data_IF_712533643109
#
_entry.id   IF_712533643109
#
_cell.length_a   1.000
_cell.length_b   1.000
_cell.length_c   1.000
_cell.angle_alpha   90.00
_cell.angle_beta   90.00
_cell.angle_gamma   90.00
#
_symmetry.space_group_name_H-M   'P 1'
#
loop_
_entity.id
_entity.type
_entity.pdbx_description
1 polymer ?
#
# COMPACT_ATOMS: atom_id res chain seq x y z
N UNK A 1 -15.14 -14.80 -32.80
CA UNK A 1 -14.24 -14.39 -31.81
C UNK A 1 -15.05 -12.76 -32.11
N UNK A 2 -15.40 -12.44 -30.77
CA UNK A 2 -16.17 -11.15 -30.63
C UNK A 2 -15.20 -10.46 -29.76
N UNK A 3 -15.33 -8.97 -29.85
CA UNK A 3 -14.41 -7.76 -29.41
C UNK A 3 -15.53 -7.28 -28.39
N UNK A 4 -15.03 -6.67 -26.98
CA UNK A 4 -15.62 -6.34 -26.16
C UNK A 4 -15.34 -4.93 -26.09
N UNK A 5 -16.46 -4.01 -26.46
CA UNK A 5 -16.08 -2.75 -26.65
C UNK A 5 -16.95 -1.98 -26.03
N UNK A 6 -16.25 -0.39 -24.99
CA UNK A 6 -17.41 0.23 -24.35
C UNK A 6 -17.68 1.68 -24.97
N UNK A 7 -18.87 1.54 -25.20
CA UNK A 7 -19.58 3.11 -25.64
C UNK A 7 -19.86 3.99 -24.04
N UNK A 8 -19.17 5.19 -24.48
CA UNK A 8 -19.19 6.01 -23.53
C UNK A 8 -20.16 6.88 -22.89
N UNK A 9 -20.93 7.14 -24.34
CA UNK A 9 -21.92 8.16 -24.50
C UNK A 9 -23.90 6.92 -23.82
N UNK A 10 -23.46 5.98 -24.26
CA UNK A 10 -24.84 4.71 -23.70
C UNK A 10 -24.08 4.39 -22.35
N UNK A 11 -22.87 4.62 -21.83
CA UNK A 11 -22.25 3.85 -20.82
C UNK A 11 -22.67 2.26 -20.78
N UNK A 12 -22.42 2.01 -21.61
CA UNK A 12 -22.72 0.28 -21.98
C UNK A 12 -21.41 -0.69 -22.82
N UNK A 13 -21.06 -1.52 -23.03
CA UNK A 13 -20.48 -2.55 -23.50
C UNK A 13 -21.27 -3.39 -24.34
N UNK A 14 -20.39 -3.52 -25.78
CA UNK A 14 -21.10 -4.26 -26.54
C UNK A 14 -19.89 -5.14 -26.92
N UNK A 15 -20.83 -6.18 -27.89
CA UNK A 15 -20.25 -7.23 -28.45
C UNK A 15 -20.36 -6.97 -29.71
N UNK A 16 -18.65 -6.68 -30.68
CA UNK A 16 -18.91 -6.51 -32.15
C UNK A 16 -18.13 -7.78 -32.77
N UNK A 17 -18.66 -8.30 -33.59
CA UNK A 17 -17.72 -9.32 -34.36
C UNK A 17 -16.40 -8.69 -35.49
N UNK A 18 -15.76 -9.76 -35.73
CA UNK A 18 -14.20 -9.57 -36.55
C UNK A 18 -14.84 -8.74 -37.70
N UNK A 19 -15.84 -9.03 -38.47
CA UNK A 19 -16.07 -8.09 -40.12
C UNK A 19 -16.68 -6.80 -39.46
N UNK A 20 -16.87 -6.32 -38.67
CA UNK A 20 -17.14 -4.70 -38.25
C UNK A 20 -15.48 -3.83 -38.28
N UNK A 21 -15.50 -3.23 -39.52
CA UNK A 21 -14.29 -2.30 -40.22
C UNK A 21 -14.27 -1.10 -39.48
N UNK A 22 -14.88 -1.49 -38.13
CA UNK A 22 -15.38 0.40 -37.29
C UNK A 22 -14.25 0.34 -35.99
N UNK A 23 -13.42 -0.97 -35.52
CA UNK A 23 -12.47 -0.14 -34.93
C UNK A 23 -11.56 0.71 -35.08
N UNK A 24 -11.89 1.80 -34.44
CA UNK A 24 -10.68 2.37 -34.28
C UNK A 24 -9.95 2.42 -33.38
N UNK A 25 -10.25 1.97 -32.12
CA UNK A 25 -9.33 1.76 -31.06
C UNK A 25 -8.13 0.58 -31.19
N UNK A 26 -7.02 0.15 -30.47
CA UNK A 26 -5.94 -0.70 -30.08
C UNK A 26 -6.87 -2.25 -29.52
N UNK A 27 -6.73 -3.29 -29.86
CA UNK A 27 -7.01 -4.27 -30.05
C UNK A 27 -6.18 -4.87 -28.92
N UNK A 28 -6.59 -5.34 -27.79
CA UNK A 28 -6.11 -6.38 -26.47
C UNK A 28 -6.57 -7.28 -26.16
N UNK A 29 -5.77 -8.76 -25.78
CA UNK A 29 -6.12 -10.18 -25.29
C UNK A 29 -6.02 -9.57 -23.43
N UNK A 30 -7.59 -9.73 -23.28
CA UNK A 30 -7.38 -9.68 -21.50
C UNK A 30 -6.63 -11.37 -21.30
N UNK A 31 -6.38 -10.93 -19.92
CA UNK A 31 -6.12 -12.26 -19.09
C UNK A 31 -7.22 -13.12 -19.05
N UNK A 32 -8.27 -13.45 -19.77
CA UNK A 32 -9.99 -13.92 -19.65
C UNK A 32 -9.51 -14.66 -20.93
N UNK A 33 -8.79 -13.79 -21.93
CA UNK A 33 -8.75 -14.74 -23.17
C UNK A 33 -9.96 -14.03 -24.37
N UNK A 34 -10.50 -12.68 -23.73
CA UNK A 34 -11.73 -11.76 -24.54
C UNK A 34 -10.45 -10.64 -25.42
N UNK A 35 -10.79 -10.46 -26.19
CA UNK A 35 -10.68 -9.53 -27.02
C UNK A 35 -11.47 -8.18 -26.76
N UNK A 36 -10.44 -7.29 -26.73
CA UNK A 36 -11.36 -5.79 -25.91
C UNK A 36 -10.68 -4.61 -26.94
N UNK A 37 -11.71 -3.80 -26.95
CA UNK A 37 -11.24 -2.64 -27.74
C UNK A 37 -10.77 -1.52 -27.08
N UNK A 38 -9.44 -0.43 -26.32
CA UNK A 38 -9.41 0.50 -25.82
C UNK A 38 -9.97 1.56 -25.47
N UNK A 39 -10.38 2.19 -26.89
CA UNK A 39 -11.04 3.07 -26.94
C UNK A 39 -12.74 3.08 -25.78
N UNK A 40 -12.66 3.74 -25.23
CA UNK A 40 -13.60 4.79 -23.99
C UNK A 40 -13.53 3.64 -23.31
N UNK A 41 -12.51 2.63 -22.75
CA UNK A 41 -12.49 2.10 -21.30
C UNK A 41 -11.93 3.05 -20.60
N UNK A 42 -11.07 4.07 -21.12
CA UNK A 42 -10.59 5.22 -19.75
C UNK A 42 -11.92 5.70 -19.30
N UNK A 43 -12.67 6.02 -19.80
CA UNK A 43 -14.22 6.24 -19.36
C UNK A 43 -15.23 5.62 -17.98
N UNK A 44 -14.72 4.29 -18.66
CA UNK A 44 -15.41 3.14 -17.93
C UNK A 44 -14.58 2.73 -16.60
N UNK A 45 -13.61 2.96 -16.24
CA UNK A 45 -12.92 2.58 -15.60
C UNK A 45 -12.92 4.10 -14.29
N UNK A 46 -12.89 4.94 -15.10
CA UNK A 46 -13.16 6.44 -14.27
C UNK A 46 -14.88 6.35 -13.87
N UNK A 47 -15.58 5.93 -14.43
CA UNK A 47 -17.10 5.56 -13.94
C UNK A 47 -16.91 5.33 -12.63
N UNK A 48 -16.49 3.40 -12.90
CA UNK A 48 -16.05 2.47 -11.68
C UNK A 48 -15.65 3.18 -10.73
N UNK A 49 -14.96 4.15 -10.58
CA UNK A 49 -13.83 4.63 -9.42
C UNK A 49 -14.87 5.58 -8.55
N UNK A 50 -15.46 6.67 -9.74
CA UNK A 50 -16.33 7.73 -9.31
C UNK A 50 -17.80 7.09 -8.41
N UNK A 51 -18.03 6.11 -8.77
CA UNK A 51 -19.13 5.35 -7.88
C UNK A 51 -18.30 4.44 -6.62
N UNK A 52 -17.34 4.38 -6.44
CA UNK A 52 -16.61 4.12 -5.34
C UNK A 52 -16.00 2.25 -5.93
N UNK A 53 -16.16 2.14 -6.44
CA UNK A 53 -16.16 0.52 -6.61
C UNK A 53 -14.46 0.43 -7.34
N UNK A 54 -13.43 -0.71 -6.61
CA UNK A 54 -12.23 -0.55 -6.85
C UNK A 54 -12.10 -2.05 -7.42
N UNK A 55 -13.06 -2.69 -8.38
CA UNK A 55 -13.10 -3.76 -8.76
C UNK A 55 -13.55 -4.27 -9.98
N UNK A 56 -12.77 -4.54 -10.97
CA UNK A 56 -12.96 -4.11 -12.69
C UNK A 56 -13.16 -5.60 -13.14
N UNK A 57 -14.36 -6.02 -13.59
CA UNK A 57 -14.76 -7.03 -14.57
C UNK A 57 -14.62 -7.57 -15.60
N UNK A 58 -14.25 -8.24 -16.05
CA UNK A 58 -14.96 -8.58 -17.72
C UNK A 58 -16.50 -8.72 -17.85
N UNK A 59 -16.62 -8.05 -18.66
CA UNK A 59 -18.51 -7.94 -18.72
C UNK A 59 -18.94 -9.49 -19.67
N UNK A 60 -18.14 -10.25 -20.17
CA UNK A 60 -18.62 -11.51 -20.70
C UNK A 60 -18.46 -12.51 -19.56
N UNK A 61 -17.61 -12.65 -18.99
CA UNK A 61 -17.31 -14.14 -18.41
C UNK A 61 -16.78 -13.62 -16.63
N UNK A 62 -17.26 -12.50 -15.75
CA UNK A 62 -17.24 -11.85 -14.68
C UNK A 62 -15.71 -11.64 -14.09
N UNK A 63 -14.50 -12.35 -14.59
CA UNK A 63 -13.07 -12.59 -14.50
C UNK A 63 -12.93 -11.05 -14.26
N UNK A 64 -12.34 -10.96 -12.80
CA UNK A 64 -11.75 -10.09 -12.02
C UNK A 64 -10.65 -9.63 -13.24
N UNK A 65 -10.45 -8.19 -13.61
CA UNK A 65 -9.34 -7.61 -13.98
C UNK A 65 -8.99 -6.80 -13.10
N UNK A 66 -7.18 -7.08 -13.06
CA UNK A 66 -6.23 -6.01 -12.00
C UNK A 66 -5.88 -4.68 -12.48
N UNK A 67 -6.46 -3.64 -11.43
CA UNK A 67 -5.82 -2.82 -11.88
C UNK A 67 -4.94 -1.99 -12.99
N UNK A 68 -3.64 -3.19 -13.24
CA UNK A 68 -2.80 -3.16 -14.09
C UNK A 68 -3.01 -3.36 -15.27
N UNK A 69 -4.00 -4.66 -15.03
CA UNK A 69 -4.32 -5.02 -16.86
C UNK A 69 -5.18 -3.85 -17.14
N UNK A 70 -6.66 -3.51 -16.32
CA UNK A 70 -7.12 -2.21 -16.81
C UNK A 70 -6.39 -1.02 -17.20
N UNK A 71 -5.31 -0.74 -16.81
CA UNK A 71 -4.29 0.39 -17.85
C UNK A 71 -3.92 -0.17 -19.05
N UNK A 72 -3.10 -1.33 -18.85
CA UNK A 72 -2.71 -1.59 -20.14
C UNK A 72 -3.70 -2.11 -21.29
N UNK A 73 -4.96 -2.40 -20.85
CA UNK A 73 -6.32 -3.06 -21.58
C UNK A 73 -6.84 -1.38 -22.05
N UNK A 74 -7.00 -0.44 -21.34
CA UNK A 74 -7.69 0.90 -21.46
C UNK A 74 -6.39 1.56 -22.51
N UNK A 75 -4.95 1.75 -22.57
CA UNK A 75 -4.26 2.25 -22.71
C UNK A 75 -3.58 3.88 -22.12
N UNK A 76 -4.16 3.72 -20.77
CA UNK A 76 -3.99 5.24 -20.03
C UNK A 76 -2.61 5.60 -20.38
N UNK A 77 -3.03 6.47 -20.80
CA UNK A 77 -2.27 8.07 -20.47
C UNK A 77 -1.20 8.27 -19.18
N UNK A 78 -0.18 8.22 -18.79
CA UNK A 78 0.45 8.80 -17.52
C UNK A 78 -0.67 9.40 -16.52
N UNK A 79 -1.56 10.45 -17.51
CA UNK A 79 -2.50 11.61 -16.88
C UNK A 79 -3.54 11.24 -16.39
N UNK A 80 -4.34 10.02 -17.74
CA UNK A 80 -5.35 9.43 -17.24
C UNK A 80 -5.21 8.53 -15.73
N UNK A 81 -3.67 8.19 -15.80
CA UNK A 81 -3.86 6.81 -14.94
C UNK A 81 -2.90 7.75 -13.35
N UNK A 82 -3.23 8.82 -13.52
CA UNK A 82 -2.79 9.83 -12.39
C UNK A 82 -4.26 10.32 -11.85
N UNK A 83 -5.00 10.21 -12.71
CA UNK A 83 -6.15 11.19 -12.24
C UNK A 83 -7.35 9.77 -11.42
N UNK A 84 -6.95 8.61 -11.97
CA UNK A 84 -7.67 7.20 -11.63
C UNK A 84 -7.22 7.13 -10.26
N UNK A 85 -5.64 7.00 -10.16
CA UNK A 85 -5.18 6.74 -8.84
C UNK A 85 -5.21 7.62 -7.78
N UNK A 86 -5.74 9.04 -7.93
CA UNK A 86 -6.10 9.84 -7.04
C UNK A 86 -7.68 9.28 -6.12
N UNK A 87 -8.48 9.28 -7.29
CA UNK A 87 -9.55 8.64 -6.53
C UNK A 87 -9.40 7.81 -6.06
N UNK A 88 -8.41 6.32 -6.16
CA UNK A 88 -8.22 5.30 -6.19
C UNK A 88 -7.68 5.62 -4.37
N UNK A 89 -6.83 6.54 -4.55
CA UNK A 89 -5.98 6.69 -3.11
C UNK A 89 -6.92 7.72 -1.65
N UNK A 90 -8.22 8.12 -2.36
CA UNK A 90 -9.06 9.03 -1.62
C UNK A 90 -10.31 7.49 -1.10
N UNK A 91 -10.67 6.34 -1.81
CA UNK A 91 -11.26 5.59 -1.36
C UNK A 91 -10.95 4.06 -0.94
N UNK A 92 -9.47 4.06 -1.27
CA UNK A 92 -8.96 3.25 0.26
C UNK A 92 -8.47 3.53 1.33
N UNK A 93 -9.11 2.56 2.21
CA UNK A 93 -8.77 2.94 3.48
C UNK A 93 -7.52 2.37 4.02
N UNK A 94 -6.47 2.45 5.02
CA UNK A 94 -5.84 2.18 5.54
C UNK A 94 -5.90 0.41 5.55
N UNK A 95 -7.23 0.16 5.98
CA UNK A 95 -7.58 -1.32 5.47
C UNK A 95 -7.63 -2.11 4.06
N UNK A 96 -7.40 -1.28 3.50
CA UNK A 96 -7.69 -1.59 2.05
C UNK A 96 -6.25 -2.40 1.48
N UNK A 97 -6.55 -3.54 1.97
CA UNK A 97 -5.13 -4.80 1.72
C UNK A 97 -4.72 -5.11 -0.01
N UNK A 98 -5.84 -4.70 -1.04
CA UNK A 98 -5.64 -5.14 -1.84
C UNK A 98 -4.83 -4.12 -3.03
N UNK A 99 -4.71 -2.90 -2.75
CA UNK A 99 -3.79 -1.39 -3.24
C UNK A 99 -2.67 -1.43 -2.69
N UNK A 100 -1.57 -1.33 -2.99
CA UNK A 100 -0.43 -0.05 -2.90
C UNK A 100 0.52 0.16 -3.91
N UNK A 101 1.11 1.66 -3.52
CA UNK A 101 1.82 2.34 -4.37
C UNK A 101 3.02 1.40 -4.74
N UNK A 102 3.47 0.81 -5.76
CA UNK A 102 5.01 0.02 -5.90
C UNK A 102 6.01 1.11 -4.94
N UNK A 103 7.33 0.76 -4.30
CA UNK A 103 8.34 1.36 -3.66
C UNK A 103 8.96 2.14 -4.46
N UNK A 104 9.07 1.82 -6.05
CA UNK A 104 10.03 2.22 -7.05
C UNK A 104 9.19 3.32 -7.69
N UNK A 105 8.32 3.36 -8.07
CA UNK A 105 7.33 4.21 -9.32
C UNK A 105 6.11 4.80 -8.83
N UNK A 106 5.79 4.34 -7.59
CA UNK A 106 4.47 5.27 -6.92
C UNK A 106 3.41 4.78 -7.24
N UNK A 107 3.60 3.88 -8.29
CA UNK A 107 2.07 3.82 -8.91
C UNK A 107 1.48 2.65 -8.51
N UNK A 108 0.01 2.86 -8.28
CA UNK A 108 -1.30 1.96 -7.64
C UNK A 108 -0.67 0.05 -8.62
N UNK A 109 -0.52 -0.74 -7.56
CA UNK A 109 -0.56 -1.98 -7.52
C UNK A 109 -1.47 -2.60 -7.03
N UNK A 110 -2.15 -3.46 -7.89
CA UNK A 110 -3.52 -4.55 -7.25
C UNK A 110 -2.98 -5.71 -7.07
N UNK A 111 -3.24 -6.44 -5.92
CA UNK A 111 -3.25 -8.13 -5.75
C UNK A 111 -4.46 -8.53 -5.53
N UNK A 112 -4.46 -9.98 -6.07
CA UNK A 112 -5.50 -10.53 -6.18
C UNK A 112 -5.67 -11.87 -4.49
N UNK A 113 -4.69 -12.10 -4.73
CA UNK A 113 -4.10 -12.76 -3.63
C UNK A 113 -3.95 -12.08 -2.36
N UNK A 114 -4.75 -12.35 -1.59
CA UNK A 114 -4.19 -11.54 0.06
C UNK A 114 -3.35 -12.45 0.70
N UNK A 115 -2.86 -13.73 0.31
CA UNK A 115 -2.25 -14.45 1.05
C UNK A 115 -0.73 -14.24 0.61
N UNK A 116 -1.07 -13.76 -0.55
CA UNK A 116 1.00 -13.56 -1.32
C UNK A 116 0.88 -12.74 -0.73
N UNK A 117 2.24 -12.38 0.02
CA UNK A 117 3.03 -11.11 0.28
C UNK A 117 3.64 -10.48 -0.99
N UNK A 118 3.53 -11.03 -2.01
CA UNK A 118 4.17 -10.31 -3.28
C UNK A 118 3.68 -9.59 -4.25
N UNK A 119 3.57 -8.73 -4.67
CA UNK A 119 3.31 -8.22 -5.94
C UNK A 119 3.95 -7.62 -7.11
N UNK A 120 3.78 -8.16 -8.88
CA UNK A 120 4.55 -7.78 -9.51
C UNK A 120 4.00 -6.33 -9.77
N UNK A 121 4.76 -5.14 -10.18
CA UNK A 121 4.85 -3.92 -10.65
C UNK A 121 5.11 -4.13 -12.34
N UNK A 122 4.00 -4.48 -13.18
CA UNK A 122 3.95 -4.34 -14.67
C UNK A 122 4.90 -3.21 -14.57
N UNK A 123 4.56 -1.77 -14.79
CA UNK A 123 5.45 -0.93 -15.32
C UNK A 123 7.22 -0.95 -15.02
N UNK A 124 7.54 -1.32 -13.88
CA UNK A 124 8.64 -1.59 -13.60
C UNK A 124 9.24 -2.66 -14.07
N UNK A 125 8.71 -3.96 -14.24
CA UNK A 125 8.98 -4.50 -14.83
C UNK A 125 9.54 -4.92 -16.31
N UNK A 126 8.05 -3.76 -16.99
CA UNK A 126 8.47 -3.35 -18.75
C UNK A 126 9.78 -2.75 -18.88
N UNK A 127 10.57 -1.22 -17.60
CA UNK A 127 11.27 -0.20 -17.77
C UNK A 127 12.16 -0.97 -17.52
N UNK A 128 12.31 -1.96 -16.69
CA UNK A 128 13.90 -3.07 -16.66
C UNK A 128 14.10 -3.86 -16.62
N UNK A 129 13.15 -4.11 -18.09
CA UNK A 129 13.29 -5.52 -18.80
C UNK A 129 13.62 -6.87 -18.06
N UNK A 130 13.30 -6.87 -16.83
CA UNK A 130 13.04 -8.22 -15.92
C UNK A 130 11.95 -8.12 -14.66
N UNK A 131 11.41 -9.23 -14.28
CA UNK A 131 10.26 -9.18 -13.11
C UNK A 131 10.74 -8.46 -12.35
N UNK A 132 9.84 -7.15 -11.71
CA UNK A 132 10.19 -6.45 -10.58
C UNK A 132 9.23 -6.81 -9.75
N UNK A 133 8.97 -7.55 -8.55
CA UNK A 133 8.72 -7.98 -7.64
C UNK A 133 8.95 -7.30 -6.24
N UNK A 134 7.80 -6.76 -5.73
CA UNK A 134 7.87 -6.77 -3.90
C UNK A 134 7.39 -7.05 -3.27
N UNK A 135 7.52 -6.65 -1.80
CA UNK A 135 6.76 -7.61 -0.56
C UNK A 135 5.61 -6.42 -0.02
N UNK A 136 4.50 -6.91 -0.06
CA UNK A 136 3.33 -6.06 0.16
C UNK A 136 3.23 -5.57 1.45
N UNK A 137 4.09 -6.15 2.63
CA UNK A 137 4.23 -5.81 3.56
C UNK A 137 5.43 -4.91 4.24
N UNK A 138 6.31 -5.15 4.09
CA UNK A 138 7.65 -4.28 3.74
C UNK A 138 8.18 -2.96 2.70
N UNK A 139 7.23 -3.49 1.75
CA UNK A 139 7.59 -2.24 0.24
C UNK A 139 8.85 -2.75 0.17
N UNK A 140 9.45 -3.43 0.36
CA UNK A 140 10.68 -3.96 -0.22
C UNK A 140 11.21 -4.75 -1.59
N UNK A 141 12.17 -4.80 -2.54
CA UNK A 141 12.38 -5.87 -3.47
C UNK A 141 12.31 -6.72 -2.73
N UNK A 142 11.32 -7.88 -3.40
CA UNK A 142 11.07 -9.59 -2.96
C UNK A 142 12.21 -9.82 -3.24
N UNK A 143 13.25 -10.89 -2.34
CA UNK A 143 14.39 -11.58 -2.61
C UNK A 143 14.05 -12.73 -3.13
N UNK A 144 14.44 -12.97 -4.16
CA UNK A 144 14.46 -14.13 -5.15
C UNK A 144 13.02 -14.48 -5.86
N UNK A 145 12.73 -13.72 -6.71
CA UNK A 145 11.49 -14.29 -7.17
C UNK A 145 11.21 -15.30 -7.93
N UNK A 146 12.03 -16.20 -8.49
CA UNK A 146 12.20 -17.29 -8.85
C UNK A 146 11.99 -18.79 -8.03
N UNK A 147 11.84 -18.38 -6.34
CA UNK A 147 11.66 -19.34 -5.58
C UNK A 147 10.20 -19.07 -5.07
N UNK A 148 9.28 -20.10 -5.19
CA UNK A 148 7.97 -19.52 -4.43
C UNK A 148 7.84 -20.16 -3.19
N UNK A 149 8.00 -18.77 -2.31
CA UNK A 149 7.89 -18.39 -1.17
C UNK A 149 7.23 -17.91 -0.28
N UNK A 150 6.61 -18.00 0.68
CA UNK A 150 5.80 -17.07 1.31
C UNK A 150 6.18 -15.72 2.01
N UNK A 151 7.60 -15.46 2.27
CA UNK A 151 8.56 -14.66 3.19
C UNK A 151 9.25 -13.94 1.91
N UNK A 152 9.70 -12.65 1.93
CA UNK A 152 10.15 -12.23 1.03
C UNK A 152 11.79 -11.85 1.02
N UNK A 153 12.34 -12.44 1.98
CA UNK A 153 13.50 -13.21 2.79
C UNK A 153 14.67 -11.60 2.74
N UNK A 154 13.81 -10.60 3.42
CA UNK A 154 13.98 -9.33 3.96
C UNK A 154 13.95 -9.64 5.42
N UNK A 155 15.17 -9.69 6.33
CA UNK A 155 15.50 -10.03 7.75
C UNK A 155 14.46 -8.84 8.42
N UNK A 156 14.32 -8.07 8.33
CA UNK A 156 13.30 -7.07 9.41
C UNK A 156 12.28 -6.31 8.37
N UNK A 157 11.60 -7.78 7.71
CA UNK A 157 9.99 -7.64 7.07
C UNK A 157 9.31 -7.28 8.09
N UNK A 158 9.12 -8.03 9.03
CA UNK A 158 7.86 -7.06 10.51
C UNK A 158 7.95 -6.46 11.18
N UNK A 159 9.33 -5.56 11.41
CA UNK A 159 9.24 -4.44 11.76
C UNK A 159 9.24 -3.26 10.79
N UNK A 160 9.54 -3.34 9.63
CA UNK A 160 9.51 -2.55 8.46
C UNK A 160 7.98 -2.78 8.35
N UNK A 161 7.62 -3.52 8.23
CA UNK A 161 5.78 -3.79 7.66
C UNK A 161 5.22 -3.07 8.59
N UNK A 162 5.61 -3.32 10.02
CA UNK A 162 5.01 -2.10 11.19
C UNK A 162 5.21 -0.74 10.91
N UNK A 163 6.09 -0.34 10.69
CA UNK A 163 6.85 1.14 10.44
C UNK A 163 5.96 1.76 8.96
N UNK A 164 5.63 0.74 7.59
CA UNK A 164 4.96 1.17 6.78
C UNK A 164 2.99 1.17 7.14
N UNK A 165 2.85 -0.03 8.43
CA UNK A 165 1.29 -0.30 8.58
C UNK A 165 0.75 0.44 9.54
N UNK A 166 1.60 0.88 10.58
CA UNK A 166 1.05 1.99 11.57
C UNK A 166 -0.29 2.65 11.74
N UNK A 167 -1.11 2.76 12.21
CA UNK A 167 -2.09 3.90 12.41
C UNK A 167 -1.35 5.41 12.33
N UNK A 168 -2.00 6.29 12.30
CA UNK A 168 -1.44 7.77 12.01
C UNK A 168 -2.06 7.84 13.78
N UNK A 169 -1.20 8.95 14.69
CA UNK A 169 -1.45 9.23 15.99
C UNK A 169 -2.91 10.89 15.59
N UNK A 170 -4.01 10.70 16.07
CA UNK A 170 -4.72 11.39 15.93
C UNK A 170 -5.48 11.90 17.09
N UNK A 171 -4.42 12.61 17.61
CA UNK A 171 -4.53 13.45 19.12
C UNK A 171 -3.95 15.00 18.64
N UNK A 172 -5.58 15.47 18.49
CA UNK A 172 -5.32 17.18 18.65
C UNK A 172 -4.44 17.56 19.48
N UNK A 173 -3.54 19.44 19.24
CA UNK A 173 -2.56 19.57 19.86
C UNK A 173 -1.51 19.13 20.66
N UNK A 174 -1.52 17.76 20.00
CA UNK A 174 0.02 16.33 20.36
C UNK A 174 0.79 17.46 19.74
N UNK A 175 2.60 17.58 19.92
CA UNK A 175 3.04 17.65 19.26
C UNK A 175 3.34 16.98 17.97
N UNK A 176 2.93 15.80 17.80
CA UNK A 176 2.97 14.56 17.19
C UNK A 176 1.83 14.30 16.52
N UNK A 177 0.87 15.32 16.60
CA UNK A 177 -0.15 15.17 15.75
C UNK A 177 0.34 14.73 14.34
N UNK A 178 -0.64 13.81 13.91
CA UNK A 178 -0.33 13.18 12.34
C UNK A 178 1.06 12.35 11.97
N UNK A 179 1.82 12.10 13.14
CA UNK A 179 3.24 11.31 13.17
C UNK A 179 2.00 9.67 12.71
N UNK A 180 2.96 8.38 12.04
CA UNK A 180 2.91 6.88 12.20
C UNK A 180 2.97 6.79 13.90
N UNK A 181 2.34 6.11 14.48
CA UNK A 181 2.39 6.04 16.34
C UNK A 181 3.44 5.04 16.40
N UNK A 182 4.11 4.43 15.11
CA UNK A 182 5.57 3.84 15.75
C UNK A 182 7.03 4.43 14.58
N UNK A 183 7.72 4.68 15.50
CA UNK A 183 9.26 4.69 14.53
C UNK A 183 10.29 4.41 14.66
N UNK A 184 10.84 4.35 13.99
CA UNK A 184 12.63 3.73 14.14
C UNK A 184 13.43 4.79 14.77
N UNK A 185 14.01 4.46 16.04
CA UNK A 185 15.52 5.41 15.83
C UNK A 185 16.50 5.37 14.82
N UNK A 186 16.63 6.57 14.05
CA UNK A 186 17.66 7.30 13.24
C UNK A 186 18.84 6.17 13.22
N UNK A 187 19.55 6.29 14.52
CA UNK A 187 20.81 5.85 14.73
C UNK A 187 21.05 4.58 14.71
N UNK A 188 20.00 3.72 14.85
CA UNK A 188 19.89 2.16 15.89
C UNK A 188 18.92 1.19 15.32
N UNK A 189 17.99 1.79 14.48
CA UNK A 189 16.51 1.26 14.13
C UNK A 189 15.18 0.79 14.96
N UNK A 190 15.74 0.57 16.76
CA UNK A 190 14.70 0.19 17.31
C UNK A 190 13.67 0.96 17.15
N UNK A 191 12.36 0.30 17.31
CA UNK A 191 11.17 0.61 17.42
C UNK A 191 11.00 2.00 18.46
N UNK A 192 10.52 3.11 18.42
CA UNK A 192 9.65 4.03 19.39
C UNK A 192 8.52 4.23 19.31
N UNK A 193 7.87 4.75 20.67
CA UNK A 193 6.50 5.54 20.25
C UNK A 193 6.56 6.55 21.29
N UNK A 194 6.06 7.99 20.89
CA UNK A 194 5.29 8.88 21.87
C UNK A 194 4.63 8.76 22.78
N UNK A 195 4.97 8.84 23.66
CA UNK A 195 3.82 8.89 25.34
C UNK A 195 2.92 10.12 24.81
N UNK A 196 2.51 11.18 23.86
CA UNK A 196 2.06 11.86 23.36
C UNK A 196 2.14 13.31 24.52
N UNK A 197 2.51 13.35 25.07
CA UNK A 197 3.24 14.42 26.25
C UNK A 197 4.18 15.05 25.95
N UNK A 198 4.24 16.57 26.51
CA UNK A 198 5.48 17.12 26.17
C UNK A 198 5.97 17.40 24.47
N UNK A 199 6.94 17.89 24.73
CA UNK A 199 7.31 18.27 22.88
C UNK A 199 7.85 17.15 22.12
N UNK A 200 8.04 17.21 20.43
CA UNK A 200 8.37 16.44 19.98
C UNK A 200 9.26 15.29 20.00
N UNK A 201 10.31 15.57 21.00
CA UNK A 201 11.53 14.82 21.06
C UNK A 201 11.58 13.79 21.86
N UNK A 202 12.28 12.86 21.45
CA UNK A 202 12.46 11.70 22.56
C UNK A 202 13.79 11.11 22.73
N UNK A 203 13.99 10.37 23.78
CA UNK A 203 15.36 9.75 24.15
C UNK A 203 15.06 8.42 23.04
N UNK A 204 16.46 8.07 22.30
CA UNK A 204 15.51 6.53 22.33
C UNK A 204 16.13 5.77 23.41
N UNK A 205 15.48 4.65 23.85
CA UNK A 205 16.02 3.89 25.01
C UNK A 205 17.31 2.88 24.65
N UNK A 206 17.45 2.59 23.54
CA UNK A 206 18.59 1.63 23.79
C UNK A 206 19.79 2.57 23.34
N UNK A 207 20.10 3.81 22.69
CA UNK A 207 21.52 4.61 22.33
C UNK A 207 21.47 5.76 22.79
N UNK A 208 20.56 6.50 23.90
CA UNK A 208 20.56 7.48 23.93
C UNK A 208 20.26 8.90 22.78
N UNK A 209 19.90 8.61 22.03
CA UNK A 209 20.16 8.93 20.95
C UNK A 209 18.70 9.96 21.00
N UNK A 210 18.64 11.41 21.42
CA UNK A 210 17.29 12.73 20.95
C UNK A 210 17.21 12.69 19.71
N UNK A 211 16.42 12.80 19.58
CA UNK A 211 15.74 13.15 18.31
C UNK A 211 14.22 13.54 18.17
N UNK A 212 13.94 14.12 16.92
CA UNK A 212 12.20 14.73 16.35
C UNK A 212 11.59 13.15 16.03
N UNK A 213 10.60 13.01 17.41
CA UNK A 213 9.80 12.25 16.84
C UNK A 213 8.88 12.68 15.34
N UNK A 214 9.08 13.77 15.18
CA UNK A 214 8.11 14.11 13.48
C UNK A 214 8.93 13.90 12.45
N UNK A 215 10.11 14.68 12.18
CA UNK A 215 11.17 15.13 11.35
C UNK A 215 12.13 14.01 11.54
N UNK A 216 11.90 13.07 12.71
CA UNK A 216 13.32 12.34 12.81
C UNK A 216 14.44 12.89 12.53
N UNK A 217 14.90 14.23 12.66
CA UNK A 217 16.50 14.62 12.62
C UNK A 217 16.73 15.13 14.15
N UNK A 218 17.39 16.02 14.32
CA UNK A 218 18.13 16.70 15.49
C UNK A 218 17.65 17.98 15.50
N UNK A 219 17.79 18.70 17.20
CA UNK A 219 17.09 19.73 17.69
C UNK A 219 17.30 20.91 17.01
N UNK A 220 18.90 20.82 16.94
CA UNK A 220 19.33 21.87 16.48
C UNK A 220 18.96 22.56 15.40
N UNK A 221 18.66 21.36 14.26
CA UNK A 221 17.87 21.66 12.87
C UNK A 221 15.98 22.40 13.13
N UNK A 222 15.65 22.88 13.90
CA UNK A 222 14.49 23.16 14.26
C UNK A 222 15.17 24.92 14.41
N UNK A 223 14.83 25.61 13.67
CA UNK A 223 14.96 26.84 13.61
C UNK A 223 13.41 27.56 14.06
N UNK A 224 14.36 28.12 15.74
CA UNK A 224 12.31 28.26 15.96
C UNK A 224 11.46 29.50 16.31
N UNK A 225 10.45 29.19 15.67
CA UNK A 225 9.29 29.92 15.39
C UNK A 225 8.07 29.32 14.90
N UNK A 226 7.11 28.78 15.82
CA UNK A 226 5.67 28.55 15.36
C UNK A 226 5.26 27.52 14.25
N UNK A 227 6.14 27.14 13.31
CA UNK A 227 5.78 26.30 12.45
C UNK A 227 6.43 25.01 12.70
N UNK A 228 6.28 24.19 13.12
CA UNK A 228 6.23 22.32 13.27
C UNK A 228 7.26 22.54 12.14
N UNK A 229 7.68 21.29 12.43
CA UNK A 229 8.64 20.37 11.01
C UNK A 229 7.78 19.99 10.06
N UNK A 230 8.05 19.37 9.07
CA UNK A 230 6.98 18.19 8.17
C UNK A 230 7.66 16.82 9.08
N UNK A 231 6.53 16.16 9.05
CA UNK A 231 6.13 14.67 9.43
C UNK A 231 7.19 14.42 8.06
N UNK A 232 8.17 13.37 8.64
CA UNK A 232 9.10 12.59 7.77
C UNK A 232 8.37 11.17 7.26
N UNK A 233 8.61 10.75 6.64
CA UNK A 233 8.11 9.82 5.74
C UNK A 233 8.28 8.55 6.82
N UNK A 234 7.31 7.50 6.37
CA UNK A 234 7.68 6.47 7.38
C UNK A 234 8.70 5.36 6.73
N UNK A 235 9.46 5.04 7.95
CA UNK A 235 10.79 4.54 7.41
C UNK A 235 10.71 3.17 7.17
N UNK A 236 11.79 2.68 6.56
CA UNK A 236 12.02 1.45 6.00
C UNK A 236 13.87 1.11 6.84
N UNK A 237 13.39 -0.29 7.83
CA UNK A 237 15.20 -0.37 8.73
C UNK A 237 15.54 -1.95 8.11
N UNK A 238 16.90 -1.97 8.08
CA UNK A 238 17.80 -3.07 7.67
C UNK A 238 17.31 -4.27 8.79
N UNK A 239 17.16 -3.63 10.24
CA UNK A 239 16.96 -4.60 11.34
C UNK A 239 18.40 -5.18 11.69
N UNK A 240 19.53 -4.81 11.59
CA UNK A 240 20.62 -5.01 11.65
C UNK A 240 21.47 -4.36 12.79
N UNK A 241 21.12 -2.58 12.97
CA UNK A 241 21.53 -2.02 14.15
C UNK A 241 20.88 -2.18 15.46
N UNK A 242 19.66 -3.19 15.62
CA UNK A 242 19.34 -2.94 16.67
C UNK A 242 20.15 -3.45 17.74
N UNK A 243 21.00 -5.11 17.31
CA UNK A 243 21.66 -5.26 18.48
C UNK A 243 22.92 -4.99 18.66
N UNK A 244 23.48 -3.71 17.63
CA UNK A 244 24.87 -3.29 17.95
C UNK A 244 25.07 -2.50 18.68
N UNK A 245 24.13 -2.19 19.59
CA UNK A 245 24.84 -1.52 20.80
C UNK A 245 24.62 -1.66 22.25
N UNK A 246 24.84 -2.86 22.70
CA UNK A 246 24.52 -3.34 23.92
C UNK A 246 25.27 -2.18 24.98
N UNK A 247 26.10 -2.10 24.49
CA UNK A 247 27.36 -1.33 25.56
C UNK A 247 26.98 -0.22 26.22
N UNK A 248 25.84 0.46 26.07
CA UNK A 248 25.34 1.21 26.38
C UNK A 248 24.52 1.59 27.86
N UNK A 249 23.93 0.10 27.62
CA UNK A 249 22.99 -0.34 29.06
C UNK A 249 22.96 -1.28 29.49
N UNK A 250 22.72 -0.98 30.72
CA UNK A 250 22.84 -2.26 31.58
C UNK A 250 21.65 -3.34 31.27
N UNK A 251 21.72 -4.52 31.44
CA UNK A 251 20.97 -5.83 31.08
C UNK A 251 19.39 -5.75 31.49
N UNK A 252 19.07 -5.26 32.40
CA UNK A 252 17.55 -4.98 32.82
C UNK A 252 17.22 -3.68 31.72
N UNK A 253 17.73 -3.04 31.91
CA UNK A 253 17.45 -1.77 30.58
C UNK A 253 17.60 -2.23 29.12
N UNK A 254 18.43 -3.18 28.90
CA UNK A 254 18.59 -3.91 27.80
C UNK A 254 17.13 -5.06 27.08
N UNK A 255 17.03 -5.93 28.56
CA UNK A 255 15.38 -6.52 28.27
C UNK A 255 14.53 -6.03 28.46
N UNK A 256 14.09 -4.64 28.93
CA UNK A 256 13.06 -3.81 29.32
C UNK A 256 12.78 -3.26 27.09
N UNK A 257 14.08 -3.05 27.14
CA UNK A 257 14.20 -2.69 25.24
C UNK A 257 13.65 -3.68 24.46
N UNK A 258 14.01 -4.88 24.63
CA UNK A 258 13.96 -6.27 24.18
C UNK A 258 12.21 -6.81 24.41
N UNK A 259 11.61 -6.96 25.57
CA UNK A 259 10.37 -6.78 25.92
C UNK A 259 9.29 -5.64 24.94
N UNK A 260 9.49 -4.98 24.72
CA UNK A 260 8.91 -3.84 24.45
C UNK A 260 8.65 -3.50 22.67
N UNK A 261 9.93 -4.04 22.31
CA UNK A 261 9.99 -4.23 20.56
C UNK A 261 9.25 -5.82 20.56
N UNK A 262 8.95 -6.82 21.13
CA UNK A 262 7.98 -7.94 20.98
C UNK A 262 6.90 -7.57 21.33
N UNK A 263 6.53 -7.11 22.32
CA UNK A 263 5.29 -6.65 22.06
C UNK A 263 4.39 -5.81 21.01
N UNK A 264 5.53 -4.98 20.58
CA UNK A 264 5.01 -3.99 19.18
C UNK A 264 4.74 -4.79 17.96
N UNK A 265 5.91 -5.75 18.04
CA UNK A 265 5.35 -7.23 16.90
C UNK A 265 4.56 -7.89 17.09
N UNK A 266 3.96 -8.20 18.31
CA UNK A 266 2.97 -9.19 18.52
C UNK A 266 1.80 -8.25 18.55
N UNK A 267 1.44 -7.19 19.30
CA UNK A 267 0.31 -6.13 18.76
C UNK A 267 0.23 -6.01 17.39
N UNK A 268 1.38 -5.78 16.33
CA UNK A 268 1.31 -5.55 14.77
C UNK A 268 0.71 -6.92 14.40
N UNK A 269 1.25 -8.08 14.66
CA UNK A 269 0.82 -9.62 13.96
C UNK A 269 -0.63 -10.13 14.60
N UNK A 270 -1.11 -9.35 16.03
CA UNK A 270 -2.37 -9.21 16.00
C UNK A 270 -3.49 -8.57 15.22
N UNK A 271 -2.95 -7.63 15.10
CA UNK A 271 -3.87 -6.62 13.84
C UNK A 271 -4.04 -7.03 12.32
N UNK A 272 -2.75 -7.58 11.71
CA UNK A 272 -2.93 -8.55 10.53
C UNK A 272 -4.11 -9.58 10.64
N UNK A 273 -3.54 -10.04 11.75
CA UNK A 273 -4.65 -12.03 12.19
C UNK A 273 -5.87 -11.32 11.99
N UNK A 274 -6.20 -9.89 12.88
CA UNK A 274 -7.87 -9.75 12.94
C UNK A 274 -8.50 -9.37 11.79
N UNK A 275 -7.22 -8.54 10.82
CA UNK A 275 -7.63 -8.57 9.24
C UNK A 275 -8.17 -9.74 8.44
N UNK A 276 -7.84 -10.74 8.39
CA UNK A 276 -8.05 -11.63 7.47
C UNK A 276 -9.46 -12.34 8.15
N UNK A 277 -9.55 -12.66 9.30
CA UNK A 277 -10.77 -12.87 9.83
C UNK A 277 -12.20 -12.10 9.17
N UNK A 278 -12.03 -10.47 8.88
CA UNK A 278 -12.72 -10.01 8.58
C UNK A 278 -13.16 -9.76 7.11
N UNK A 279 -12.54 -10.03 5.93
CA UNK A 279 -12.51 -10.63 4.66
C UNK A 279 -13.43 -11.98 5.08
N UNK A 280 -13.66 -12.52 5.29
CA UNK A 280 -14.30 -13.77 5.53
C UNK A 280 -15.56 -14.07 5.46
N UNK A 281 -16.01 -12.20 5.96
CA UNK A 281 -17.41 -12.50 6.96
C UNK A 281 -18.55 -11.91 5.37
N UNK A 282 -19.26 -12.58 5.19
CA UNK A 282 -20.00 -12.83 4.09
C UNK A 282 -20.89 -11.51 4.15
N UNK A 283 -20.78 -10.25 2.93
CA UNK A 283 -21.67 -9.72 3.10
C UNK A 283 -22.90 -9.73 3.18
N UNK A 284 -23.82 -9.24 4.37
CA UNK A 284 -25.34 -9.57 4.79
C UNK A 284 -25.79 -8.67 3.48
N UNK A 285 -27.09 -9.06 2.72
CA UNK A 285 -27.54 -8.28 1.88
C UNK A 285 -28.76 -7.40 3.29
N UNK A 286 -28.72 -5.85 2.53
CA UNK A 286 -29.18 -4.57 2.99
C UNK A 286 -30.42 -5.52 2.45
N UNK A 287 -31.58 -5.87 3.57
CA UNK A 287 -32.71 -5.45 3.65
C UNK A 287 -33.09 -3.92 3.43
N UNK A 288 -33.91 -3.64 2.22
CA UNK A 288 -34.98 -2.77 2.41
C UNK A 288 -36.30 -3.31 2.80
N UNK A 289 -36.32 -2.20 3.99
CA UNK A 289 -38.04 -2.43 4.49
C UNK A 289 -39.23 -2.08 3.73
N UNK A 290 -39.96 -3.33 2.88
CA UNK A 290 -40.94 -3.15 2.32
C UNK A 290 -42.09 -2.08 2.93
N UNK A 291 -42.21 -1.50 1.86
CA UNK A 291 -43.98 -0.43 1.81
C UNK A 291 -44.85 -1.35 2.70
N UNK A 292 -45.42 -0.81 3.45
CA UNK A 292 -47.21 -0.90 3.89
C UNK A 292 -48.04 0.00 3.21
#
# INVERSE_FOLDING_TARGET
>A
MEIIAYEATSRRFQFLTKAYKGTVGRLCTASCGHLVESKGLNKWCEAVLNEGHLVFKCPKCCKVWLWQEVCALACLTQEERSSCEEIISRITTQADESFKKCPECGLYVQRVDLEKLSAECLPCSETKKKVFVFCFDCLREWRNPDVQSNSCGNGACTFTALLQGCPTINVQNAAVHGCPKVRACPNCEVLTQHCLEGCSNIDCPNCNYTFCFRCLGLDENHTGGLQGCSIAERQKVSGNKVYEKREQLDDEDYLLVLQTQLEMENRWAQLQMHRVTRADRPQQPSHQPGEI
#
